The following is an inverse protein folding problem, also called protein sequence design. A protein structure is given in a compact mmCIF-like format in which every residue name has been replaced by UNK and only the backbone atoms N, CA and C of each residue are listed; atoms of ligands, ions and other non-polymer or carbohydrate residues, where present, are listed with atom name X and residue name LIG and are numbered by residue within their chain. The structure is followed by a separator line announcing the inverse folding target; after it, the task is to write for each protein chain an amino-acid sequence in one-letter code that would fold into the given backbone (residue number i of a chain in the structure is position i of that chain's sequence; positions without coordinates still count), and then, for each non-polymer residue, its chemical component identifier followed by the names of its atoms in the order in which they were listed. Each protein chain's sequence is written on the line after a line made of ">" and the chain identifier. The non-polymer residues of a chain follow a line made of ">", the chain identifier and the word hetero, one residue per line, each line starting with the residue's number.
data_IF_446197509800
#
_entry.id   IF_446197509800
#
_cell.length_a   1.000
_cell.length_b   1.000
_cell.length_c   1.000
_cell.angle_alpha   90.00
_cell.angle_beta   90.00
_cell.angle_gamma   90.00
#
_symmetry.space_group_name_H-M   'P 1'
#
loop_
_entity.id
_entity.type
_entity.pdbx_description
1 polymer ?
#
# COMPACT_ATOMS: atom_id res chain seq x y z
N UNK A 1 39.04 -8.70 6.58
CA UNK A 1 38.55 -9.69 5.63
C UNK A 1 37.30 -10.16 6.51
N UNK A 2 35.94 -9.72 6.60
CA UNK A 2 35.20 -10.23 6.73
C UNK A 2 34.35 -11.46 5.66
N UNK A 3 34.56 -12.67 6.34
CA UNK A 3 33.77 -13.88 5.84
C UNK A 3 32.52 -13.88 5.59
N UNK A 4 31.83 -14.20 4.12
CA UNK A 4 30.84 -14.60 3.71
C UNK A 4 30.41 -15.19 4.44
N UNK A 5 28.78 -14.92 5.16
CA UNK A 5 28.06 -16.07 5.99
C UNK A 5 27.62 -17.02 5.40
N UNK A 6 27.99 -18.12 6.16
CA UNK A 6 27.31 -19.83 5.98
C UNK A 6 26.48 -20.15 6.13
N UNK A 7 25.53 -20.00 5.08
CA UNK A 7 24.18 -20.01 5.21
C UNK A 7 23.52 -21.61 5.37
N UNK A 8 24.65 -22.75 4.96
CA UNK A 8 24.42 -24.21 5.49
C UNK A 8 24.40 -24.32 6.70
N UNK A 9 24.93 -23.49 8.04
CA UNK A 9 25.20 -23.89 8.92
C UNK A 9 24.09 -23.14 10.29
N UNK A 10 23.35 -21.80 9.05
CA UNK A 10 22.19 -21.60 10.04
C UNK A 10 21.10 -22.52 9.96
N UNK A 11 20.17 -22.53 10.67
CA UNK A 11 18.53 -22.82 11.39
C UNK A 11 17.59 -22.24 11.21
N UNK A 12 16.34 -22.40 10.42
CA UNK A 12 15.50 -21.50 9.96
C UNK A 12 14.51 -22.47 10.93
N UNK A 13 13.35 -21.61 11.05
CA UNK A 13 12.14 -22.32 11.50
C UNK A 13 10.65 -21.85 10.49
N UNK A 14 10.45 -22.41 10.11
CA UNK A 14 9.36 -22.15 8.24
C UNK A 14 8.38 -21.42 9.46
N UNK A 15 7.98 -20.31 9.04
CA UNK A 15 6.93 -19.33 9.47
C UNK A 15 7.40 -18.65 10.49
N UNK A 16 8.19 -18.86 11.30
CA UNK A 16 8.28 -17.73 12.53
C UNK A 16 8.23 -15.98 11.67
N UNK A 17 7.33 -15.46 11.79
CA UNK A 17 7.50 -13.66 11.41
C UNK A 17 9.24 -13.18 12.01
N UNK A 18 9.26 -12.21 11.28
CA UNK A 18 11.01 -11.76 11.18
C UNK A 18 10.75 -10.84 12.34
N UNK A 19 11.43 -11.06 13.14
CA UNK A 19 10.73 -10.30 15.05
C UNK A 19 12.48 -9.86 15.30
N UNK A 20 13.32 -9.50 14.12
CA UNK A 20 14.45 -8.44 14.71
C UNK A 20 14.39 -7.08 15.28
N UNK A 21 15.02 -6.66 15.98
CA UNK A 21 14.70 -5.13 16.49
C UNK A 21 14.70 -3.80 15.45
N UNK A 22 15.75 -3.99 14.57
CA UNK A 22 15.92 -3.06 13.68
C UNK A 22 15.50 -3.57 12.45
N UNK A 23 14.98 -4.62 11.77
CA UNK A 23 14.44 -5.11 10.63
C UNK A 23 12.90 -5.83 10.80
N UNK A 24 12.28 -5.63 11.53
CA UNK A 24 11.31 -6.37 11.69
C UNK A 24 10.56 -6.27 10.44
N UNK A 25 9.98 -7.50 10.08
CA UNK A 25 8.86 -7.83 8.86
C UNK A 25 7.36 -8.87 9.53
N UNK A 26 6.85 -7.63 9.89
CA UNK A 26 5.62 -8.21 10.03
C UNK A 26 4.61 -8.07 9.40
N UNK A 27 4.35 -9.23 8.55
CA UNK A 27 3.09 -9.47 7.45
C UNK A 27 1.97 -8.30 7.86
N UNK A 28 2.03 -7.22 6.41
CA UNK A 28 0.74 -6.46 6.16
C UNK A 28 1.66 -4.99 6.66
N UNK A 29 2.43 -5.07 7.22
CA UNK A 29 3.21 -3.76 7.58
C UNK A 29 3.38 -3.38 5.95
N UNK A 30 2.91 -2.15 6.05
CA UNK A 30 3.14 -0.83 4.74
C UNK A 30 4.58 0.43 4.81
N UNK A 31 5.37 0.62 4.76
CA UNK A 31 6.12 1.14 4.40
C UNK A 31 6.25 2.30 3.75
N UNK A 32 6.39 3.65 3.73
CA UNK A 32 6.09 4.53 2.89
C UNK A 32 7.32 5.65 3.16
N UNK A 33 8.70 5.42 1.89
CA UNK A 33 9.86 6.68 1.83
C UNK A 33 9.67 7.57 0.61
N UNK A 34 9.78 9.02 0.70
CA UNK A 34 10.18 10.01 0.00
C UNK A 34 11.39 10.54 -0.07
N UNK A 35 11.59 10.63 -1.06
CA UNK A 35 13.11 11.77 -1.33
C UNK A 35 12.94 12.87 -2.59
N UNK A 36 13.94 13.44 -2.65
CA UNK A 36 13.48 14.33 -3.72
C UNK A 36 15.32 14.78 -4.15
N UNK A 37 15.11 14.08 -5.40
CA UNK A 37 16.91 14.26 -5.87
C UNK A 37 16.76 15.19 -6.46
N UNK A 38 17.52 16.22 -6.30
CA UNK A 38 18.48 17.23 -7.23
C UNK A 38 18.95 17.00 -8.64
N UNK A 39 18.27 16.68 -9.36
CA UNK A 39 19.04 16.53 -10.60
C UNK A 39 19.83 17.45 -11.50
N UNK A 40 20.88 17.20 -10.95
CA UNK A 40 21.88 17.85 -11.27
C UNK A 40 22.04 19.07 -12.07
N UNK A 41 21.71 17.67 -13.62
CA UNK A 41 21.70 18.08 -15.17
C UNK A 41 21.03 19.23 -15.55
N UNK A 42 19.66 19.64 -15.36
CA UNK A 42 18.33 19.39 -15.18
C UNK A 42 17.70 20.61 -14.66
N UNK A 43 17.91 20.75 -12.93
CA UNK A 43 17.92 21.48 -12.54
C UNK A 43 16.36 21.31 -11.87
N UNK A 44 15.55 20.10 -12.46
CA UNK A 44 13.80 19.83 -11.50
C UNK A 44 14.15 19.30 -10.99
N UNK A 45 13.06 19.29 -9.93
CA UNK A 45 12.98 18.37 -8.66
C UNK A 45 12.15 17.38 -9.30
N UNK A 46 13.15 16.26 -8.52
CA UNK A 46 12.10 14.57 -8.71
C UNK A 46 11.75 14.49 -7.40
N UNK A 47 10.07 13.73 -7.74
CA UNK A 47 9.55 13.26 -6.59
C UNK A 47 9.59 11.54 -6.81
N UNK A 48 10.37 10.95 -5.65
CA UNK A 48 10.79 9.39 -5.77
C UNK A 48 10.47 9.10 -4.28
N UNK A 49 9.35 8.22 -4.50
CA UNK A 49 8.41 7.29 -3.65
C UNK A 49 8.79 6.32 -3.80
N UNK A 50 9.30 5.59 -2.48
CA UNK A 50 9.40 4.23 -2.71
C UNK A 50 8.53 3.62 -1.48
N UNK A 51 7.62 2.47 -1.57
CA UNK A 51 6.92 1.28 -1.08
C UNK A 51 7.66 0.02 -0.73
N UNK A 52 7.83 0.19 0.42
CA UNK A 52 7.71 -1.67 0.93
C UNK A 52 6.31 -2.02 2.01
N UNK A 53 5.90 -3.05 1.43
CA UNK A 53 4.83 -3.73 1.87
C UNK A 53 5.25 -5.00 2.27
N UNK A 54 5.23 -5.61 3.40
CA UNK A 54 5.45 -6.72 3.89
C UNK A 54 4.53 -7.69 3.72
N UNK A 55 4.32 -8.71 2.75
CA UNK A 55 3.18 -9.56 2.28
C UNK A 55 3.00 -10.90 3.43
N UNK A 56 1.99 -11.31 3.07
CA UNK A 56 1.86 -12.70 3.89
C UNK A 56 2.13 -14.06 3.00
N UNK A 57 2.77 -13.64 1.97
CA UNK A 57 3.31 -14.70 1.06
C UNK A 57 4.59 -15.06 1.63
N UNK A 58 5.02 -16.25 1.60
CA UNK A 58 5.90 -16.85 1.72
C UNK A 58 6.24 -17.76 0.16
N UNK A 59 8.10 -17.72 0.25
CA UNK A 59 8.75 -18.39 -0.91
C UNK A 59 9.53 -19.31 -0.62
N UNK A 60 9.90 -20.64 -1.32
CA UNK A 60 10.62 -21.63 -0.89
C UNK A 60 12.20 -21.45 -1.36
N UNK A 61 12.87 -20.61 -0.75
CA UNK A 61 14.28 -20.09 -1.63
C UNK A 61 15.58 -20.80 -0.97
N UNK A 62 16.38 -21.56 -1.68
CA UNK A 62 17.22 -22.39 -1.39
C UNK A 62 16.99 -23.75 -0.08
N UNK A 63 15.97 -23.89 0.12
CA UNK A 63 15.36 -24.52 1.23
C UNK A 63 14.91 -24.19 2.55
N UNK A 64 14.90 -22.74 2.24
CA UNK A 64 14.24 -22.30 3.43
C UNK A 64 13.13 -21.36 3.19
N UNK A 65 11.73 -21.36 3.89
CA UNK A 65 10.55 -20.95 3.80
C UNK A 65 10.97 -19.10 3.97
N UNK A 66 11.30 -18.24 2.83
CA UNK A 66 11.20 -16.73 3.15
C UNK A 66 9.92 -16.06 3.25
N UNK A 67 10.11 -14.64 3.76
CA UNK A 67 8.70 -13.62 4.22
C UNK A 67 8.97 -12.96 2.51
N UNK A 68 7.96 -12.45 1.59
CA UNK A 68 8.27 -11.91 0.49
C UNK A 68 7.88 -10.47 1.18
N UNK A 69 8.89 -9.47 0.53
CA UNK A 69 8.28 -8.42 0.58
C UNK A 69 8.39 -7.81 -0.94
N UNK A 70 7.38 -6.93 -0.78
CA UNK A 70 6.66 -6.08 -2.31
C UNK A 70 7.23 -4.53 -2.07
N UNK A 71 8.41 -4.37 -3.04
CA UNK A 71 9.15 -3.05 -2.99
C UNK A 71 8.07 -2.56 -4.37
N UNK A 72 7.72 -1.51 -4.12
CA UNK A 72 7.36 -0.55 -5.65
C UNK A 72 8.39 0.77 -5.37
N UNK A 73 8.83 1.69 -6.48
CA UNK A 73 9.73 2.92 -6.69
C UNK A 73 9.18 3.72 -7.50
N UNK A 74 8.43 4.65 -7.44
CA UNK A 74 8.34 5.70 -8.17
C UNK A 74 8.78 6.60 -7.93
N UNK A 75 8.99 7.53 -9.55
CA UNK A 75 9.70 8.52 -9.68
C UNK A 75 8.46 9.63 -10.90
N UNK A 76 8.44 10.72 -9.96
CA UNK A 76 7.12 11.83 -10.37
C UNK A 76 6.03 11.47 -10.59
N UNK A 77 5.37 10.26 -9.69
CA UNK A 77 4.56 9.33 -10.33
C UNK A 77 4.08 8.51 -11.39
N UNK A 78 5.10 7.92 -11.69
CA UNK A 78 5.28 6.95 -12.40
C UNK A 78 6.07 5.90 -11.85
N UNK A 79 6.08 4.37 -11.99
CA UNK A 79 6.25 3.14 -11.41
C UNK A 79 7.40 3.12 -12.32
N UNK A 80 8.60 2.92 -11.21
CA UNK A 80 9.94 2.55 -12.03
C UNK A 80 9.76 1.71 -11.55
N UNK A 81 9.90 0.63 -10.59
CA UNK A 81 10.17 -0.90 -10.48
C UNK A 81 9.46 -1.22 -9.20
N UNK A 82 8.44 -2.67 -9.39
CA UNK A 82 8.19 -3.62 -8.77
C UNK A 82 8.92 -4.84 -8.39
N UNK A 83 9.09 -5.27 -7.03
CA UNK A 83 10.53 -6.18 -6.71
C UNK A 83 9.52 -6.80 -5.65
N UNK A 84 9.82 -8.10 -5.90
CA UNK A 84 9.31 -9.07 -4.48
C UNK A 84 10.67 -10.03 -3.89
N UNK A 85 11.05 -9.14 -2.58
CA UNK A 85 12.07 -9.03 -2.30
C UNK A 85 11.99 -10.44 -0.88
N UNK A 86 13.11 -11.40 -0.46
CA UNK A 86 12.88 -12.82 0.34
C UNK A 86 14.10 -12.61 1.34
N UNK A 87 12.88 -12.30 2.50
CA UNK A 87 13.78 -12.38 3.88
C UNK A 87 13.65 -13.54 4.65
N UNK A 88 14.63 -14.19 4.98
CA UNK A 88 14.01 -15.28 6.11
C UNK A 88 15.31 -14.91 7.53
N UNK A 89 14.20 -15.39 8.58
CA UNK A 89 15.17 -15.13 10.49
C UNK A 89 15.66 -16.13 10.69
N UNK A 90 17.41 -16.54 11.28
CA UNK A 90 17.30 -17.68 11.42
C UNK A 90 17.29 -17.68 13.15
N UNK A 91 17.49 -18.99 13.57
CA UNK A 91 17.28 -19.08 14.90
C UNK A 91 17.95 -18.30 16.06
N UNK A 92 19.44 -17.68 15.75
CA UNK A 92 19.93 -16.59 16.51
C UNK A 92 19.77 -15.43 16.11
N UNK A 93 18.44 -14.92 15.37
CA UNK A 93 17.90 -13.91 15.26
C UNK A 93 18.35 -12.75 14.28
N UNK A 94 19.75 -13.30 13.20
CA UNK A 94 19.92 -12.53 12.41
C UNK A 94 18.94 -12.54 11.26
N UNK A 95 18.97 -11.41 9.93
CA UNK A 95 18.24 -11.56 9.21
C UNK A 95 18.60 -11.28 8.16
N UNK A 96 18.65 -12.37 6.95
CA UNK A 96 18.99 -13.24 5.74
C UNK A 96 17.99 -12.55 4.72
N UNK A 97 19.10 -11.60 3.71
CA UNK A 97 18.57 -11.56 2.01
C UNK A 97 18.94 -12.87 1.42
N UNK A 98 18.02 -13.51 0.95
CA UNK A 98 17.72 -14.55 -0.14
C UNK A 98 17.59 -14.32 -1.99
N UNK A 99 17.64 -13.22 -2.21
CA UNK A 99 17.07 -12.24 -3.46
C UNK A 99 15.81 -11.66 -3.92
N UNK A 100 15.57 -11.42 -5.02
CA UNK A 100 14.24 -10.61 -5.68
C UNK A 100 14.09 -10.91 -6.82
N UNK A 101 13.14 -10.94 -7.34
CA UNK A 101 12.39 -10.86 -8.92
C UNK A 101 12.13 -9.29 -8.59
N UNK A 102 12.52 -8.80 -10.12
CA UNK A 102 12.32 -7.34 -10.16
C UNK A 102 11.75 -7.10 -11.82
N UNK A 103 10.73 -6.13 -11.52
CA UNK A 103 10.27 -5.68 -12.68
C UNK A 103 10.75 -4.05 -12.85
N UNK A 104 11.55 -4.05 -14.06
CA UNK A 104 11.64 -2.29 -14.41
C UNK A 104 10.54 -2.06 -15.16
N UNK A 105 10.32 -0.74 -15.03
CA UNK A 105 9.26 -0.23 -16.28
C UNK A 105 9.97 1.04 -16.73
N UNK A 106 10.08 1.11 -18.46
CA UNK A 106 10.65 2.15 -19.12
C UNK A 106 9.94 2.94 -19.72
N UNK A 107 10.31 4.31 -19.86
CA UNK A 107 9.43 5.05 -20.08
C UNK A 107 10.26 6.23 -21.59
N UNK A 108 10.10 6.66 -22.42
CA UNK A 108 10.64 7.69 -23.10
C UNK A 108 10.42 8.92 -22.68
N UNK A 109 11.28 9.84 -23.13
CA UNK A 109 11.64 11.20 -22.91
C UNK A 109 10.27 12.21 -22.56
N UNK A 110 9.39 11.82 -23.12
CA UNK A 110 7.77 12.01 -23.43
C UNK A 110 6.98 11.49 -22.25
N UNK A 111 7.20 10.78 -21.19
CA UNK A 111 6.73 10.06 -20.30
C UNK A 111 5.69 8.86 -21.25
N UNK A 112 6.05 8.21 -22.14
CA UNK A 112 5.01 7.39 -22.69
C UNK A 112 5.51 5.88 -21.72
N UNK A 113 4.80 4.55 -21.60
CA UNK A 113 5.20 3.65 -21.40
C UNK A 113 6.13 2.85 -22.97
N UNK A 114 7.20 2.61 -22.79
CA UNK A 114 7.76 1.27 -23.91
C UNK A 114 8.42 0.20 -23.61
N UNK A 115 8.46 -0.34 -22.11
CA UNK A 115 8.81 -1.49 -22.42
C UNK A 115 8.73 -2.09 -20.78
N UNK A 116 9.08 -3.24 -20.63
CA UNK A 116 9.39 -4.06 -19.42
C UNK A 116 10.40 -4.67 -19.33
N UNK A 117 11.62 -4.59 -18.31
CA UNK A 117 12.71 -5.62 -18.28
C UNK A 117 12.75 -6.18 -16.98
N UNK A 118 13.65 -7.71 -16.50
CA UNK A 118 14.05 -8.03 -15.45
C UNK A 118 15.37 -8.18 -15.09
N UNK A 119 16.04 -6.38 -15.34
CA UNK A 119 17.20 -6.57 -15.08
C UNK A 119 16.80 -6.18 -13.17
N UNK A 120 18.21 -6.84 -13.02
CA UNK A 120 18.51 -6.26 -11.69
C UNK A 120 18.21 -8.02 -11.04
N UNK A 121 16.64 -8.95 -11.32
CA UNK A 121 16.13 -10.26 -10.76
C UNK A 121 17.29 -11.06 -10.61
N UNK A 122 17.65 -11.36 -8.82
CA UNK A 122 18.38 -12.27 -8.23
C UNK A 122 17.86 -13.24 -7.53
N UNK A 123 18.09 -14.63 -7.59
CA UNK A 123 17.51 -15.95 -6.85
C UNK A 123 18.52 -16.09 -6.05
N UNK A 124 19.13 -16.82 -4.62
CA UNK A 124 19.36 -17.77 -4.64
C UNK A 124 19.64 -19.18 -4.47
N UNK A 125 20.59 -19.76 -5.27
CA UNK A 125 20.71 -21.01 -5.52
C UNK A 125 20.14 -21.71 -7.03
N UNK A 126 19.73 -20.01 -7.89
CA UNK A 126 19.31 -20.23 -9.18
C UNK A 126 20.30 -19.46 -10.24
N UNK A 127 20.61 -18.35 -10.10
CA UNK A 127 21.50 -17.68 -10.97
C UNK A 127 22.59 -17.59 -10.21
N UNK A 128 23.25 -17.84 -9.05
CA UNK A 128 24.24 -17.87 -8.37
C UNK A 128 24.48 -16.84 -7.67
N UNK A 129 23.43 -15.95 -6.64
CA UNK A 129 23.60 -15.51 -5.99
C UNK A 129 23.48 -15.95 -4.80
N UNK A 130 23.88 -15.47 -3.52
CA UNK A 130 24.20 -16.30 -2.36
C UNK A 130 23.48 -15.15 -1.23
N UNK A 131 23.10 -16.11 -0.12
CA UNK A 131 21.94 -15.45 1.40
C UNK A 131 23.04 -14.49 1.83
N UNK A 132 22.81 -13.32 2.08
CA UNK A 132 23.97 -12.62 2.61
C UNK A 132 22.72 -12.10 3.93
N UNK A 133 23.44 -11.28 4.78
CA UNK A 133 22.25 -10.83 6.41
C UNK A 133 22.30 -9.51 6.08
N UNK A 134 21.09 -9.08 6.21
CA UNK A 134 20.35 -7.95 5.88
C UNK A 134 20.83 -7.40 7.26
N UNK A 135 20.31 -7.93 8.13
CA UNK A 135 20.48 -7.06 9.80
C UNK A 135 20.91 -8.59 10.80
N UNK A 136 22.18 -8.41 11.23
CA UNK A 136 22.65 -9.47 12.55
C UNK A 136 21.28 -9.03 13.59
N UNK A 137 21.34 -10.26 14.46
CA UNK A 137 20.76 -9.95 15.82
C UNK A 137 21.04 -9.17 16.57
N UNK A 138 22.19 -8.66 16.64
CA UNK A 138 22.88 -7.70 17.80
C UNK A 138 23.91 -7.25 17.47
N UNK A 139 23.86 -6.33 16.29
CA UNK A 139 25.17 -5.17 15.52
C UNK A 139 25.82 -4.65 16.83
N UNK A 140 26.72 -4.52 16.64
CA UNK A 140 27.63 -4.09 17.25
C UNK A 140 28.74 -2.95 16.62
N UNK A 141 28.46 -1.72 17.13
CA UNK A 141 29.46 -0.64 16.51
C UNK A 141 31.30 -1.62 15.91
N UNK A 142 31.15 -0.76 14.91
CA UNK A 142 32.53 -1.91 13.93
C UNK A 142 32.57 -3.24 13.59
N UNK A 143 31.14 -4.03 13.70
CA UNK A 143 30.72 -4.78 13.03
C UNK A 143 30.36 -4.55 11.53
N UNK A 144 31.16 -5.51 10.84
CA UNK A 144 31.29 -5.30 9.46
C UNK A 144 30.48 -6.84 8.89
N UNK A 145 29.56 -7.09 7.54
CA UNK A 145 28.90 -8.07 7.03
C UNK A 145 28.75 -7.71 5.75
N UNK A 146 28.30 -8.34 4.73
CA UNK A 146 27.34 -8.23 3.50
C UNK A 146 25.98 -8.72 3.60
N UNK A 147 25.59 -7.38 3.16
CA UNK A 147 24.25 -7.78 2.99
C UNK A 147 23.54 -8.42 1.83
N UNK A 148 24.49 -8.44 0.84
CA UNK A 148 24.00 -9.12 -0.83
C UNK A 148 25.33 -9.91 -1.24
N UNK A 149 24.87 -10.86 -2.05
CA UNK A 149 26.05 -11.29 -2.97
C UNK A 149 25.58 -11.78 -3.97
N UNK A 150 25.40 -11.27 -5.19
CA UNK A 150 25.52 -11.86 -6.27
C UNK A 150 27.06 -11.69 -7.35
N UNK A 151 27.78 -12.84 -7.38
CA UNK A 151 28.99 -12.45 -7.77
C UNK A 151 29.03 -12.63 -9.45
N UNK A 152 28.04 -12.64 -9.87
CA UNK A 152 27.67 -13.50 -10.68
C UNK A 152 27.27 -11.89 -12.24
N UNK A 153 26.41 -10.96 -10.88
CA UNK A 153 25.98 -9.77 -11.57
C UNK A 153 26.98 -8.67 -10.48
N UNK A 154 27.79 -9.44 -10.12
CA UNK A 154 28.69 -8.24 -9.63
C UNK A 154 28.53 -7.46 -8.48
N UNK A 155 26.78 -7.95 -7.72
CA UNK A 155 26.86 -6.80 -6.92
C UNK A 155 26.87 -7.68 -5.48
N UNK A 156 27.63 -6.60 -4.53
CA UNK A 156 28.41 -7.34 -3.01
C UNK A 156 28.55 -6.05 -2.41
N UNK A 157 27.07 -5.86 -1.65
CA UNK A 157 27.06 -5.33 -0.82
C UNK A 157 27.57 -5.34 0.80
N UNK A 158 27.66 -4.21 1.38
CA UNK A 158 28.88 -4.25 2.88
C UNK A 158 28.18 -3.60 3.72
N UNK A 159 27.50 -3.55 4.70
CA UNK A 159 27.48 -2.81 5.80
C UNK A 159 28.89 -2.86 7.29
N UNK A 160 28.82 -1.74 7.33
CA UNK A 160 29.57 -1.36 8.49
C UNK A 160 28.94 -0.81 10.04
N UNK A 161 28.53 -1.31 10.65
CA UNK A 161 28.20 -0.54 12.27
C UNK A 161 28.55 0.32 12.40
N UNK A 162 28.29 1.85 12.82
CA UNK A 162 28.93 3.07 12.89
C UNK A 162 28.25 3.42 14.35
N UNK A 163 26.99 3.58 14.45
CA UNK A 163 26.40 4.03 16.27
C UNK A 163 25.43 2.77 16.44
N UNK A 164 24.61 3.14 17.43
CA UNK A 164 23.48 1.95 17.85
C UNK A 164 22.73 3.15 19.12
N UNK A 165 23.38 4.76 19.20
CA UNK A 165 22.87 5.85 19.77
C UNK A 165 22.20 6.79 19.38
N UNK A 166 22.26 7.07 18.04
CA UNK A 166 21.38 8.07 17.65
C UNK A 166 19.76 8.26 18.00
N UNK A 167 19.76 9.45 17.73
CA UNK A 167 18.20 10.14 18.10
C UNK A 167 17.96 10.79 16.64
N UNK A 168 17.26 10.88 16.02
CA UNK A 168 16.82 11.64 14.73
C UNK A 168 15.27 11.92 14.87
N UNK A 169 15.03 13.11 14.71
CA UNK A 169 13.98 13.82 14.33
C UNK A 169 13.05 13.29 12.59
N UNK A 170 12.68 12.81 12.24
CA UNK A 170 11.92 12.83 11.34
C UNK A 170 10.28 12.59 11.10
N UNK A 171 9.54 12.51 9.94
CA UNK A 171 8.79 13.00 9.14
C UNK A 171 7.43 11.94 10.47
N UNK A 172 8.08 11.20 11.20
CA UNK A 172 6.82 9.66 11.52
C UNK A 172 7.19 10.25 13.51
N UNK A 173 8.52 11.38 13.26
CA UNK A 173 8.65 11.46 14.40
C UNK A 173 10.05 11.27 15.27
N UNK A 174 10.00 11.59 16.66
CA UNK A 174 11.10 10.96 17.09
C UNK A 174 11.65 9.55 17.45
N UNK A 175 12.61 9.17 16.69
CA UNK A 175 13.20 8.01 16.87
C UNK A 175 14.41 7.56 17.64
N UNK A 176 14.91 6.73 18.41
CA UNK A 176 15.62 6.79 19.41
C UNK A 176 16.68 5.48 19.78
N UNK A 177 17.66 5.10 19.88
CA UNK A 177 18.68 4.47 19.82
C UNK A 177 18.58 3.58 18.17
N UNK A 178 18.69 4.47 17.04
CA UNK A 178 18.76 3.96 16.20
C UNK A 178 20.24 4.18 15.74
N UNK A 179 20.44 2.42 14.98
CA UNK A 179 21.93 1.94 14.29
C UNK A 179 21.73 2.38 13.35
N UNK A 180 22.86 3.26 13.47
CA UNK A 180 23.31 3.95 11.77
C UNK A 180 24.34 2.69 11.23
N UNK A 181 24.06 2.35 10.08
CA UNK A 181 25.49 1.52 9.05
C UNK A 181 25.79 2.70 8.21
N UNK A 182 27.30 2.22 7.54
CA UNK A 182 27.72 3.45 6.74
C UNK A 182 27.98 2.03 5.54
N UNK A 183 26.62 1.71 4.31
CA UNK A 183 27.54 0.60 3.41
C UNK A 183 27.58 1.28 2.03
N UNK A 184 28.42 0.20 1.42
CA UNK A 184 29.52 -0.01 0.03
C UNK A 184 29.35 -0.87 -0.30
N UNK A 185 29.91 -0.64 -1.94
CA UNK A 185 29.89 -1.96 -2.67
C UNK A 185 31.49 -1.75 -3.37
N UNK A 186 32.21 -2.93 -3.64
CA UNK A 186 33.41 -3.08 -4.17
C UNK A 186 33.06 -2.62 -5.90
N UNK A 187 32.50 -2.46 -5.98
CA UNK A 187 31.61 -2.21 -7.72
C UNK A 187 32.08 -0.71 -8.02
N UNK A 188 31.89 0.01 -7.11
CA UNK A 188 31.74 1.57 -7.18
C UNK A 188 32.64 2.01 -6.13
N UNK A 189 33.79 2.17 -6.05
CA UNK A 189 34.65 2.14 -4.89
C UNK A 189 34.65 4.21 -4.36
N UNK A 190 34.22 4.84 -3.44
CA UNK A 190 33.87 5.71 -3.25
C UNK A 190 32.50 6.22 -2.99
N UNK A 191 31.36 5.35 -3.71
CA UNK A 191 30.23 5.35 -3.38
C UNK A 191 29.58 4.80 -1.81
N UNK A 192 29.13 5.61 -1.20
CA UNK A 192 29.01 5.01 0.45
C UNK A 192 27.04 5.69 0.80
N UNK A 193 26.33 4.66 1.74
CA UNK A 193 25.48 5.45 1.70
C UNK A 193 25.02 5.16 3.34
N UNK A 194 24.85 6.28 4.51
CA UNK A 194 23.78 5.72 5.69
C UNK A 194 23.01 5.31 6.04
N UNK A 195 22.67 4.26 6.14
CA UNK A 195 20.99 3.73 6.40
C UNK A 195 20.97 3.87 8.05
N UNK A 196 19.88 3.98 8.37
CA UNK A 196 19.24 4.66 9.84
C UNK A 196 18.45 3.29 10.31
N UNK A 197 18.42 2.43 11.10
CA UNK A 197 17.20 1.84 11.39
C UNK A 197 17.32 2.03 12.54
N UNK A 198 15.28 2.64 13.11
CA UNK A 198 14.82 2.74 14.49
C UNK A 198 14.37 1.14 15.19
N UNK A 199 14.72 0.81 16.24
CA UNK A 199 13.78 -0.18 17.04
C UNK A 199 12.29 -0.62 17.08
N UNK A 200 12.13 -1.47 16.50
CA UNK A 200 10.44 -1.79 15.89
C UNK A 200 9.44 -1.67 14.77
N UNK A 201 10.69 -0.16 14.17
CA UNK A 201 10.34 0.37 13.09
C UNK A 201 11.47 -0.31 11.51
N UNK A 202 12.24 -0.58 11.97
CA UNK A 202 13.28 -0.86 10.77
C UNK A 202 13.95 0.32 10.24
N UNK A 203 14.07 0.55 8.84
CA UNK A 203 14.75 1.66 8.05
C UNK A 203 13.53 2.55 8.40
N UNK A 204 14.50 3.78 8.14
CA UNK A 204 13.90 5.12 9.16
C UNK A 204 14.63 6.55 8.15
N UNK A 205 15.28 5.97 7.55
CA UNK A 205 16.28 7.33 6.56
C UNK A 205 17.22 6.47 5.95
N UNK A 206 17.79 6.46 5.20
CA UNK A 206 19.08 6.73 3.90
C UNK A 206 19.70 8.34 3.87
N UNK A 207 20.90 8.34 3.74
CA UNK A 207 21.85 9.34 2.97
C UNK A 207 22.58 8.96 2.65
N UNK A 208 22.57 9.22 0.58
CA UNK A 208 23.75 9.09 0.00
C UNK A 208 24.48 9.69 0.15
N UNK A 209 25.96 9.80 -0.28
CA UNK A 209 26.91 10.37 0.27
C UNK A 209 27.92 10.78 -1.36
N UNK A 210 28.06 12.26 -1.08
CA UNK A 210 29.04 12.45 -1.97
C UNK A 210 30.81 11.75 -2.40
N UNK A 211 31.35 12.28 -3.21
CA UNK A 211 32.57 12.15 -3.24
C UNK A 211 33.33 12.60 -1.95
N UNK A 212 32.95 13.32 -1.28
CA UNK A 212 33.31 14.06 -0.42
C UNK A 212 32.77 13.56 1.28
N UNK A 213 31.64 12.88 0.88
CA UNK A 213 30.87 12.07 2.26
C UNK A 213 30.00 12.99 2.66
N UNK A 214 29.54 14.09 2.28
CA UNK A 214 28.12 14.76 2.24
C UNK A 214 27.22 14.61 1.70
N UNK A 215 25.85 14.50 2.27
CA UNK A 215 24.79 14.23 2.31
C UNK A 215 24.37 14.69 0.52
N UNK A 216 24.28 13.64 -0.20
CA UNK A 216 23.75 14.42 -1.42
C UNK A 216 22.26 14.13 -1.64
N UNK A 217 22.14 12.80 -1.27
CA UNK A 217 20.70 12.74 -1.83
C UNK A 217 20.22 12.01 -0.28
N UNK A 218 18.99 12.25 -0.08
CA UNK A 218 18.07 11.39 1.43
C UNK A 218 17.00 10.89 0.66
N UNK A 219 16.56 10.29 1.26
CA UNK A 219 15.22 9.08 1.61
C UNK A 219 15.00 8.76 2.83
N UNK A 220 13.62 9.86 3.12
CA UNK A 220 13.15 9.34 4.49
C UNK A 220 11.90 8.51 4.75
N UNK A 221 11.51 8.08 6.11
CA UNK A 221 10.39 7.49 6.09
C UNK A 221 9.05 8.31 6.87
N UNK A 222 8.12 8.51 5.67
CA UNK A 222 6.82 9.11 5.41
C UNK A 222 5.81 8.36 6.59
N UNK A 223 5.48 7.20 6.21
CA UNK A 223 4.58 6.69 6.94
C UNK A 223 4.55 4.84 7.09
N UNK A 224 4.17 4.66 8.23
CA UNK A 224 4.06 2.78 8.31
C UNK A 224 2.74 2.54 9.20
N UNK A 225 2.14 1.72 8.48
CA UNK A 225 0.89 1.26 8.72
C UNK A 225 1.28 -0.34 8.90
N UNK A 226 0.36 -1.00 9.32
CA UNK A 226 0.02 -2.32 10.13
C UNK A 226 -1.34 -2.73 9.21
N UNK A 227 -1.28 -3.51 7.94
CA UNK A 227 -2.74 -4.22 7.35
C UNK A 227 -2.43 -5.38 7.20
N UNK A 228 -3.23 -6.21 6.85
CA UNK A 228 -4.00 -7.43 7.00
C UNK A 228 -3.98 -8.26 5.87
N UNK A 229 -3.69 -9.47 5.77
CA UNK A 229 -3.09 -10.83 4.73
C UNK A 229 -3.66 -10.16 2.85
N UNK A 230 -5.35 -9.82 3.49
CA UNK A 230 -6.22 -9.56 2.56
C UNK A 230 -5.25 -8.99 1.16
N UNK A 231 -4.24 -7.59 0.91
CA UNK A 231 -4.31 -6.41 0.52
C UNK A 231 -3.83 -6.57 -0.57
N UNK A 232 -3.00 -7.83 -1.00
CA UNK A 232 -2.41 -8.02 -2.66
C UNK A 232 -2.62 -9.88 -3.53
N UNK A 233 -3.77 -9.91 -3.77
CA UNK A 233 -3.48 -10.69 -4.92
C UNK A 233 -4.42 -9.75 -6.38
N UNK A 234 -3.86 -10.33 -7.65
CA UNK A 234 -4.46 -9.90 -8.85
C UNK A 234 -5.76 -10.72 -9.32
N UNK A 235 -6.41 -9.43 -8.95
CA UNK A 235 -8.05 -9.79 -9.77
C UNK A 235 -9.28 -10.72 -9.12
N UNK A 236 -8.44 -11.78 -8.50
CA UNK A 236 -9.22 -12.74 -7.77
C UNK A 236 -8.13 -13.32 -6.65
N UNK A 237 -9.37 -13.00 -5.23
CA UNK A 237 -9.23 -13.53 -3.90
C UNK A 237 -9.34 -14.85 -4.03
N UNK A 238 -9.01 -15.57 -3.15
CA UNK A 238 -8.81 -16.63 -2.47
C UNK A 238 -10.09 -17.18 -2.08
N UNK A 239 -10.30 -17.80 -0.78
CA UNK A 239 -11.95 -18.18 -0.04
C UNK A 239 -11.69 -17.73 1.39
N UNK A 240 -10.75 -16.81 1.97
CA UNK A 240 -10.63 -16.60 3.08
C UNK A 240 -10.67 -14.64 3.13
N UNK A 241 -10.14 -13.99 3.88
CA UNK A 241 -10.41 -12.21 3.74
C UNK A 241 -9.44 -12.38 2.80
N UNK A 242 -9.73 -11.11 1.90
CA UNK A 242 -8.60 -11.32 1.33
C UNK A 242 -8.75 -9.63 0.52
N UNK A 243 -7.25 -9.07 0.06
CA UNK A 243 -7.36 -7.89 -0.51
C UNK A 243 -6.68 -7.51 -1.83
N UNK A 244 -7.24 -6.74 -2.56
CA UNK A 244 -7.26 -7.06 -4.01
C UNK A 244 -6.94 -5.30 -4.96
N UNK A 245 -5.81 -5.24 -4.72
CA UNK A 245 -5.89 -3.83 -5.59
C UNK A 245 -5.68 -3.91 -7.16
N UNK A 246 -6.48 -2.90 -7.96
CA UNK A 246 -6.26 -2.54 -9.10
C UNK A 246 -5.36 -1.64 -9.61
N UNK A 247 -5.36 -0.59 -11.00
CA UNK A 247 -4.26 -0.13 -11.07
C UNK A 247 -5.58 1.20 -11.75
N UNK A 248 -4.37 2.47 -12.57
CA UNK A 248 -5.55 3.41 -12.90
C UNK A 248 -5.88 3.09 -14.17
N UNK A 249 -6.01 1.61 -14.46
CA UNK A 249 -6.75 1.22 -15.66
C UNK A 249 -7.89 0.28 -15.84
N UNK A 250 -8.70 -0.20 -16.60
CA UNK A 250 -9.85 -0.60 -16.40
C UNK A 250 -9.59 -2.12 -15.45
N UNK A 251 -10.02 -2.74 -14.50
CA UNK A 251 -9.62 -3.92 -13.78
C UNK A 251 -10.97 -4.14 -13.55
N UNK A 252 -10.70 -6.33 -13.43
CA UNK A 252 -11.90 -6.96 -12.82
C UNK A 252 -11.26 -7.07 -11.67
N UNK A 253 -11.98 -7.09 -10.57
CA UNK A 253 -11.09 -7.76 -9.10
C UNK A 253 -12.36 -8.47 -8.09
N UNK A 254 -12.29 -9.64 -7.95
CA UNK A 254 -12.80 -10.75 -7.38
C UNK A 254 -12.56 -11.20 -5.88
N UNK A 255 -12.98 -11.15 -4.94
CA UNK A 255 -13.24 -11.48 -3.56
C UNK A 255 -13.23 -12.66 -3.12
N UNK A 256 -14.11 -13.61 -3.79
CA UNK A 256 -15.03 -14.79 -3.64
C UNK A 256 -15.46 -14.99 -2.15
N UNK A 257 -14.96 -15.61 -1.09
CA UNK A 257 -15.15 -15.89 0.10
C UNK A 257 -14.23 -15.17 0.50
N UNK A 258 -14.80 -14.68 2.26
CA UNK A 258 -14.23 -14.08 2.98
C UNK A 258 -14.10 -12.64 2.64
N UNK A 259 -14.34 -11.86 4.23
CA UNK A 259 -14.40 -9.84 4.29
C UNK A 259 -13.07 -10.09 3.30
N UNK A 260 -13.18 -9.32 2.38
CA UNK A 260 -12.50 -9.13 2.07
C UNK A 260 -12.00 -7.68 1.30
N UNK A 261 -10.77 -6.40 1.23
CA UNK A 261 -10.88 -5.25 0.71
C UNK A 261 -10.52 -5.23 -0.25
N UNK A 262 -11.14 -4.38 -1.49
CA UNK A 262 -11.33 -4.37 -3.26
C UNK A 262 -10.69 -2.88 -3.16
N UNK A 263 -9.76 -3.10 -3.99
CA UNK A 263 -9.87 -1.50 -4.11
C UNK A 263 -8.93 -0.90 -5.90
N UNK A 264 -10.32 -0.11 -6.86
CA UNK A 264 -10.03 0.13 -7.85
C UNK A 264 -9.09 0.87 -8.27
N UNK A 265 -8.64 1.97 -7.81
CA UNK A 265 -8.39 3.16 -8.23
C UNK A 265 -8.50 4.21 -8.97
N UNK A 266 -8.33 3.70 -10.08
CA UNK A 266 -8.96 4.68 -11.68
C UNK A 266 -9.29 4.09 -12.49
N UNK A 267 -10.20 3.93 -13.42
CA UNK A 267 -10.69 3.90 -14.73
C UNK A 267 -12.05 3.36 -14.66
N UNK A 268 -12.82 2.16 -14.78
CA UNK A 268 -13.85 2.00 -15.00
C UNK A 268 -14.37 0.55 -14.55
N UNK A 269 -14.37 0.13 -13.08
CA UNK A 269 -13.80 -0.93 -12.69
C UNK A 269 -14.95 -1.55 -12.54
N UNK A 270 -14.92 -3.22 -12.26
CA UNK A 270 -15.54 -4.25 -11.82
C UNK A 270 -15.26 -4.93 -10.72
N UNK A 271 -15.69 -4.29 -9.46
CA UNK A 271 -15.58 -5.28 -8.00
C UNK A 271 -16.37 -6.19 -7.62
N UNK A 272 -15.96 -7.49 -7.12
CA UNK A 272 -16.68 -8.30 -6.46
C UNK A 272 -16.40 -8.69 -5.51
N UNK A 273 -17.05 -8.38 -4.28
CA UNK A 273 -16.81 -9.40 -2.92
C UNK A 273 -17.56 -10.58 -2.76
N UNK A 274 -18.65 -10.71 -3.49
CA UNK A 274 -19.30 -12.20 -3.13
C UNK A 274 -19.54 -12.56 -1.87
N UNK A 275 -18.86 -13.32 -0.87
CA UNK A 275 -19.37 -14.12 0.04
C UNK A 275 -18.64 -13.23 1.51
N UNK A 276 -19.16 -12.82 2.28
CA UNK A 276 -18.70 -12.35 3.32
C UNK A 276 -18.73 -10.73 3.37
N UNK A 277 -18.28 -10.03 4.60
CA UNK A 277 -18.45 -8.81 4.72
C UNK A 277 -17.47 -8.03 4.01
N UNK A 278 -17.59 -7.37 2.69
CA UNK A 278 -16.59 -6.90 2.21
C UNK A 278 -16.69 -5.14 1.92
N UNK A 279 -15.49 -4.82 1.65
CA UNK A 279 -15.12 -3.65 1.67
C UNK A 279 -15.16 -2.81 0.19
N UNK A 280 -15.55 -2.71 -0.60
CA UNK A 280 -15.16 -2.54 -1.95
C UNK A 280 -15.16 -0.83 -2.23
N UNK A 281 -13.57 -0.81 -2.57
CA UNK A 281 -13.85 1.26 -3.19
C UNK A 281 -13.28 1.02 -4.92
N UNK A 282 -14.02 1.83 -5.29
CA UNK A 282 -13.56 1.96 -6.87
C UNK A 282 -13.02 3.13 -7.39
N UNK A 283 -13.36 4.20 -6.96
CA UNK A 283 -11.80 5.14 -7.27
C UNK A 283 -12.63 6.19 -8.27
N UNK A 284 -11.39 6.54 -9.41
CA UNK A 284 -11.78 7.44 -10.44
C UNK A 284 -12.58 6.71 -11.14
N UNK A 285 -13.32 7.33 -11.80
CA UNK A 285 -14.37 7.10 -13.44
C UNK A 285 -15.64 6.16 -13.08
N UNK A 286 -15.94 5.67 -13.89
CA UNK A 286 -17.90 5.06 -13.93
C UNK A 286 -16.99 3.63 -13.51
N UNK A 287 -17.46 2.83 -12.21
CA UNK A 287 -17.04 1.52 -11.56
C UNK A 287 -18.46 1.05 -11.31
N UNK A 288 -18.57 -0.99 -11.39
CA UNK A 288 -19.40 -1.43 -11.21
C UNK A 288 -18.87 -2.26 -10.07
N UNK A 289 -19.24 -1.91 -8.61
CA UNK A 289 -19.20 -2.47 -7.32
C UNK A 289 -20.12 -3.33 -6.99
N UNK A 290 -20.05 -4.72 -6.54
CA UNK A 290 -20.98 -6.00 -6.04
C UNK A 290 -20.45 -6.56 -4.81
N UNK A 291 -21.31 -6.37 -4.13
CA UNK A 291 -20.58 -6.83 -2.49
C UNK A 291 -21.41 -8.31 -2.56
N UNK A 292 -22.04 -8.68 -2.31
CA UNK A 292 -22.65 -10.26 -2.87
C UNK A 292 -23.20 -10.76 -1.44
N UNK A 293 -23.17 -11.18 -0.97
CA UNK A 293 -23.76 -11.53 0.35
C UNK A 293 -22.83 -11.41 1.53
N UNK A 294 -23.61 -10.57 2.61
CA UNK A 294 -22.92 -10.60 3.95
C UNK A 294 -23.24 -9.25 4.36
N UNK A 295 -22.36 -8.36 5.38
CA UNK A 295 -22.84 -6.99 5.55
C UNK A 295 -21.74 -5.95 4.71
N UNK A 296 -21.72 -5.77 3.65
CA UNK A 296 -20.95 -4.94 2.50
C UNK A 296 -20.65 -3.38 3.13
N UNK A 297 -19.44 -3.07 2.47
CA UNK A 297 -19.63 -1.64 2.49
C UNK A 297 -19.01 -1.76 1.26
N UNK A 298 -19.21 -0.52 0.70
CA UNK A 298 -19.20 -0.03 -0.98
C UNK A 298 -19.22 1.57 -1.03
N UNK A 299 -18.14 1.85 -1.54
CA UNK A 299 -17.55 3.47 -1.82
C UNK A 299 -17.30 3.41 -3.34
N UNK A 300 -18.40 4.13 -4.08
CA UNK A 300 -18.17 4.13 -5.86
C UNK A 300 -16.71 5.18 -5.87
N UNK A 301 -16.61 6.35 -5.66
CA UNK A 301 -16.12 7.47 -5.42
C UNK A 301 -15.80 8.34 -6.72
N UNK A 302 -15.40 9.08 -7.61
CA UNK A 302 -15.65 10.03 -8.55
C UNK A 302 -16.00 9.40 -9.51
N UNK A 303 -17.37 9.28 -9.92
CA UNK A 303 -18.14 8.77 -10.60
C UNK A 303 -19.49 8.72 -10.57
N UNK A 304 -20.16 7.99 -11.31
CA UNK A 304 -21.49 7.65 -11.50
C UNK A 304 -21.81 6.20 -11.55
N UNK A 305 -21.77 6.08 -10.72
CA UNK A 305 -21.06 4.17 -10.24
C UNK A 305 -22.69 3.31 -10.43
N UNK A 306 -22.05 2.57 -10.54
CA UNK A 306 -23.61 1.45 -10.04
C UNK A 306 -22.97 0.28 -9.06
N UNK A 307 -23.84 0.62 -8.08
CA UNK A 307 -23.58 -0.16 -6.45
C UNK A 307 -24.66 -1.15 -6.23
N UNK A 308 -24.10 -2.04 -6.03
CA UNK A 308 -25.31 -3.66 -6.19
C UNK A 308 -24.55 -4.07 -4.23
N UNK A 309 -25.53 -4.32 -3.26
CA UNK A 309 -24.95 -4.43 -1.82
C UNK A 309 -25.43 -5.71 -2.18
N UNK A 310 -26.46 -6.28 -2.05
CA UNK A 310 -26.89 -7.91 -2.02
C UNK A 310 -27.77 -8.54 -1.21
N UNK A 311 -27.62 -9.35 -0.69
CA UNK A 311 -28.07 -9.90 0.61
C UNK A 311 -27.59 -9.35 1.64
N UNK A 312 -28.31 -9.47 2.98
CA UNK A 312 -28.53 -8.96 4.10
C UNK A 312 -28.48 -7.11 4.42
N UNK A 313 -27.59 -6.68 5.13
CA UNK A 313 -27.32 -5.14 5.27
C UNK A 313 -26.20 -4.61 5.03
N UNK A 314 -26.27 -3.78 3.80
CA UNK A 314 -25.16 -3.16 3.36
C UNK A 314 -25.26 -1.87 3.52
N UNK A 315 -23.88 -1.09 3.27
CA UNK A 315 -23.80 -0.01 3.82
C UNK A 315 -23.05 0.86 2.44
N UNK A 316 -23.94 1.93 1.53
CA UNK A 316 -23.38 2.95 0.76
C UNK A 316 -22.78 3.78 1.07
N UNK A 317 -21.32 4.54 1.09
CA UNK A 317 -20.35 5.52 1.57
C UNK A 317 -20.11 6.84 0.31
N UNK A 318 -20.66 7.77 1.05
CA UNK A 318 -20.47 8.61 -0.03
C UNK A 318 -19.84 9.82 1.03
N UNK A 319 -17.99 9.95 0.54
CA UNK A 319 -17.40 10.68 1.55
C UNK A 319 -17.32 11.91 0.99
N UNK A 320 -17.26 12.47 0.29
CA UNK A 320 -17.38 13.74 -0.66
C UNK A 320 -18.04 14.17 -0.86
N UNK A 321 -18.52 15.25 -1.87
CA UNK A 321 -19.55 15.08 -2.71
C UNK A 321 -19.04 15.33 -4.57
N UNK A 322 -18.23 14.50 -4.79
CA UNK A 322 -17.40 14.21 -5.80
C UNK A 322 -18.39 12.71 -6.07
N UNK A 323 -18.53 12.08 -4.78
CA UNK A 323 -19.12 10.92 -4.87
C UNK A 323 -20.59 11.02 -5.47
N UNK A 324 -21.37 11.58 -5.69
CA UNK A 324 -22.72 11.69 -5.98
C UNK A 324 -22.83 11.55 -7.79
N UNK A 325 -23.47 10.96 -7.51
CA UNK A 325 -24.31 10.51 -9.13
C UNK A 325 -25.01 9.21 -8.73
N UNK A 326 -24.43 8.06 -7.95
CA UNK A 326 -24.38 6.95 -8.03
C UNK A 326 -26.27 6.09 -8.45
N UNK A 327 -26.15 5.13 -8.82
CA UNK A 327 -26.85 4.02 -9.03
C UNK A 327 -27.15 2.83 -7.82
N UNK A 328 -27.44 2.57 -7.13
CA UNK A 328 -27.68 1.68 -6.23
C UNK A 328 -29.23 0.36 -6.71
N UNK A 329 -28.75 -0.54 -6.99
CA UNK A 329 -29.46 -1.00 -7.82
C UNK A 329 -30.61 -1.81 -6.87
N UNK A 330 -30.26 -2.78 -5.53
CA UNK A 330 -30.68 -3.36 -5.34
C UNK A 330 -31.03 -2.98 -3.11
N UNK A 331 -31.27 -1.85 -3.15
CA UNK A 331 -31.86 -0.91 -1.66
C UNK A 331 -32.67 -1.84 -1.35
N UNK A 332 -32.79 -1.82 0.15
CA UNK A 332 -33.63 -2.32 1.00
C UNK A 332 -33.68 -1.91 2.56
N UNK A 333 -34.48 -2.24 3.00
CA UNK A 333 -34.85 -1.18 4.06
C UNK A 333 -34.08 -1.70 5.38
N UNK A 334 -33.39 -2.03 5.01
CA UNK A 334 -32.22 -2.30 6.37
C UNK A 334 -31.14 -1.73 5.51
N UNK A 335 -30.72 -2.03 4.74
CA UNK A 335 -29.52 -1.00 4.14
C UNK A 335 -29.22 0.33 4.29
N UNK A 336 -28.18 0.91 4.54
CA UNK A 336 -28.00 2.15 5.07
C UNK A 336 -26.99 3.26 3.98
N UNK A 337 -27.07 4.63 3.78
CA UNK A 337 -26.37 5.49 3.31
C UNK A 337 -25.85 6.06 4.37
N UNK A 338 -24.18 6.28 4.36
CA UNK A 338 -23.62 7.21 5.10
C UNK A 338 -22.53 8.19 4.25
N UNK A 339 -22.93 9.25 5.39
CA UNK A 339 -22.44 10.79 4.26
C UNK A 339 -21.13 11.00 5.58
N UNK A 340 -20.27 10.73 5.12
CA UNK A 340 -18.88 11.14 6.54
C UNK A 340 -18.89 12.48 6.10
N UNK A 341 -18.17 12.91 5.34
CA UNK A 341 -17.48 14.37 5.01
C UNK A 341 -18.08 15.08 4.35
N UNK A 342 -19.18 15.11 4.02
CA UNK A 342 -20.72 15.73 2.78
C UNK A 342 -20.99 16.86 4.29
N UNK A 343 -21.29 16.62 5.43
CA UNK A 343 -21.51 17.55 6.29
C UNK A 343 -20.75 18.30 7.13
N UNK A 344 -19.56 18.02 7.77
CA UNK A 344 -18.56 18.26 8.32
C UNK A 344 -17.95 19.32 7.86
N UNK A 345 -18.08 20.60 6.81
CA UNK A 345 -17.90 21.57 6.45
C UNK A 345 -18.79 22.37 7.31
N UNK A 346 -18.60 24.14 7.52
CA UNK A 346 -18.67 25.02 8.40
C UNK A 346 -20.12 25.78 8.09
N UNK A 347 -21.11 24.72 6.91
CA UNK A 347 -22.08 25.07 6.29
C UNK A 347 -23.52 24.48 6.45
N UNK A 348 -23.07 22.96 7.48
CA UNK A 348 -24.04 22.51 7.63
C UNK A 348 -24.12 22.35 9.45
N UNK A 349 -25.83 22.24 9.46
CA UNK A 349 -26.44 22.27 11.31
C UNK A 349 -25.97 21.21 11.62
N UNK A 350 -26.34 21.29 13.59
CA UNK A 350 -26.48 19.68 13.93
C UNK A 350 -27.45 19.10 13.95
N UNK A 351 -28.11 19.42 13.18
CA UNK A 351 -29.67 18.68 13.01
C UNK A 351 -29.79 17.06 11.85
N UNK A 352 -30.61 16.22 11.84
CA UNK A 352 -31.17 15.09 11.58
C UNK A 352 -31.22 15.74 9.26
N UNK A 353 -29.98 14.46 9.39
CA UNK A 353 -30.28 15.09 7.83
C UNK A 353 -30.90 14.95 6.82
N UNK A 354 -32.23 13.88 6.92
CA UNK A 354 -33.58 13.79 6.57
C UNK A 354 -34.36 14.79 6.42
N UNK A 355 -34.08 15.84 7.62
CA UNK A 355 -35.22 16.81 7.74
C UNK A 355 -34.46 17.69 7.10
N UNK A 356 -33.47 18.75 6.96
CA UNK A 356 -32.46 19.84 6.62
C UNK A 356 -31.69 19.62 4.86
N UNK A 357 -31.28 18.31 5.00
CA UNK A 357 -29.88 18.52 4.04
C UNK A 357 -30.70 17.41 3.12
N UNK A 358 -31.80 16.76 2.81
CA UNK A 358 -31.55 16.08 1.88
C UNK A 358 -33.30 15.89 1.45
N UNK A 359 -33.67 15.93 0.10
CA UNK A 359 -34.69 15.39 -0.36
C UNK A 359 -34.79 13.94 -1.33
N UNK A 360 -35.71 13.13 -0.54
CA UNK A 360 -36.52 12.33 -0.95
C UNK A 360 -37.36 12.37 -1.85
N UNK A 361 -37.74 11.85 -3.45
CA UNK A 361 -38.24 12.28 -4.54
C UNK A 361 -38.62 10.29 -4.91
N UNK A 362 -39.77 10.22 -4.68
CA UNK A 362 -40.35 9.02 -5.27
C UNK A 362 -40.72 9.35 -7.05
N UNK A 363 -39.89 8.58 -7.99
CA UNK A 363 -39.93 8.82 -9.62
C UNK A 363 -40.04 7.05 -10.56
N UNK A 364 -41.24 7.31 -10.56
CA UNK A 364 -41.88 5.99 -11.15
C UNK A 364 -41.63 4.83 -10.08
N UNK A 365 -40.91 3.93 -10.39
CA UNK A 365 -40.16 3.15 -9.53
C UNK A 365 -39.05 2.87 -9.21
N UNK A 366 -38.47 4.02 -9.22
CA UNK A 366 -37.33 4.49 -8.67
C UNK A 366 -37.54 5.57 -7.45
N UNK A 367 -36.39 5.75 -6.33
CA UNK A 367 -36.46 6.85 -5.35
C UNK A 367 -34.98 7.67 -5.67
N UNK A 368 -34.77 8.58 -5.59
CA UNK A 368 -34.25 9.42 -6.39
C UNK A 368 -34.09 10.68 -4.61
N UNK A 369 -32.71 10.21 -4.44
CA UNK A 369 -32.17 11.44 -2.89
C UNK A 369 -31.10 12.68 -3.73
N UNK A 370 -31.59 13.65 -2.82
CA UNK A 370 -30.76 14.56 -3.56
C UNK A 370 -30.21 15.24 -1.63
N UNK A 371 -29.25 15.90 -2.24
CA UNK A 371 -28.36 16.92 -1.21
C UNK A 371 -28.69 18.06 -1.39
N UNK A 372 -28.77 18.65 -0.64
CA UNK A 372 -28.49 20.43 -0.77
C UNK A 372 -27.00 20.50 -0.44
N UNK A 373 -25.91 20.41 -1.55
CA UNK A 373 -24.51 21.12 -1.51
C UNK A 373 -23.97 22.16 -1.15
N UNK A 374 -24.69 23.04 -1.08
CA UNK A 374 -24.17 24.20 0.04
C UNK A 374 -24.63 24.81 1.58
N UNK A 375 -25.28 23.60 2.06
CA UNK A 375 -26.28 23.73 3.01
C UNK A 375 -27.16 25.11 3.38
N UNK A 376 -26.99 25.20 4.76
CA UNK A 376 -27.85 26.43 5.51
C UNK A 376 -27.77 28.15 5.17
N UNK A 377 -26.30 27.77 4.20
CA UNK A 377 -26.01 29.43 3.81
C UNK A 377 -26.57 30.17 2.15
N UNK A 378 -27.00 28.79 1.52
CA UNK A 378 -26.60 28.81 -0.36
C UNK A 378 -28.14 28.61 -0.65
N UNK A 379 -28.13 29.25 -1.95
CA UNK A 379 -29.53 28.61 -3.37
C UNK A 379 -29.47 28.06 -3.96
N UNK A 380 -28.15 27.14 -4.18
CA UNK A 380 -27.96 26.26 -5.12
C UNK A 380 -29.38 25.22 -4.65
N UNK A 381 -29.31 24.44 -6.04
CA UNK A 381 -30.17 23.21 -6.17
C UNK A 381 -29.61 22.52 -5.66
N UNK A 382 -30.67 21.49 -5.05
CA UNK A 382 -30.34 20.06 -4.70
C UNK A 382 -30.22 19.20 -5.72
N UNK A 383 -28.81 18.60 -5.06
CA UNK A 383 -28.13 17.79 -6.40
C UNK A 383 -28.74 16.53 -6.35
N UNK A 384 -28.50 15.43 -7.26
CA UNK A 384 -28.57 14.14 -6.80
C UNK A 384 -27.89 13.38 -6.57
N UNK A 385 -27.80 13.08 -4.80
CA UNK A 385 -26.75 12.13 -4.69
C UNK A 385 -26.24 10.81 -4.67
N UNK A 386 -27.88 10.37 -5.15
CA UNK A 386 -27.86 8.76 -5.37
C UNK A 386 -30.09 8.35 -5.69
N UNK A 387 -29.45 7.76 -6.66
CA UNK A 387 -30.45 6.91 -7.40
C UNK A 387 -30.96 5.77 -6.99
N UNK A 388 -31.76 5.18 -5.85
CA UNK A 388 -32.27 3.39 -5.84
C UNK A 388 -33.06 3.33 -6.75
N UNK A 389 -32.83 2.22 -7.50
CA UNK A 389 -33.44 1.62 -8.54
C UNK A 389 -34.27 0.40 -7.97
N UNK A 390 -35.62 0.50 -8.73
CA UNK A 390 -36.58 -0.60 -8.10
C UNK A 390 -37.28 -0.37 -6.63
N UNK A 391 -36.82 0.67 -6.22
CA UNK A 391 -36.90 0.85 -4.48
C UNK A 391 -38.17 2.12 -4.42
N UNK A 392 -38.86 1.93 -3.61
CA UNK A 392 -40.31 2.91 -3.13
C UNK A 392 -39.66 3.42 -1.94
N UNK A 393 -39.71 4.75 -1.75
CA UNK A 393 -39.35 5.65 -0.86
C UNK A 393 -39.99 5.22 0.72
N UNK A 394 -41.32 4.67 0.11
CA UNK A 394 -41.53 4.55 1.84
C UNK A 394 -41.21 3.03 2.40
N UNK A 395 -40.13 2.84 2.14
CA UNK A 395 -38.97 2.06 2.90
C UNK A 395 -38.20 2.75 3.51
N UNK A 396 -37.57 3.75 2.87
CA UNK A 396 -36.50 4.50 3.71
C UNK A 396 -37.20 5.45 5.50
N UNK A 397 -36.24 5.71 6.27
CA UNK A 397 -36.89 6.09 7.09
C UNK A 397 -34.89 6.85 7.77
N UNK A 398 -35.20 7.54 8.75
CA UNK A 398 -33.89 8.14 9.53
C UNK A 398 -33.03 7.22 10.08
N UNK A 399 -33.12 6.27 10.35
CA UNK A 399 -32.42 4.68 10.51
C UNK A 399 -31.34 4.50 9.28
N UNK A 400 -31.79 4.80 7.99
CA UNK A 400 -31.52 4.52 6.65
C UNK A 400 -30.16 5.43 6.63
N UNK A 401 -29.85 6.85 7.35
CA UNK A 401 -29.24 7.62 7.15
C UNK A 401 -28.13 7.66 8.08
N UNK A 402 -27.01 7.47 8.20
CA UNK A 402 -25.78 7.91 8.97
C UNK A 402 -24.92 8.82 8.68
N UNK A 403 -24.73 9.76 9.79
CA UNK A 403 -23.79 11.05 9.27
C UNK A 403 -22.92 11.14 10.92
#
# INVERSE_FOLDING_TARGET
>A
MTTIPDFNTATFVPGDPIDNPYHPLTPGTISVYEGEPEDEEMGEEIEETIRFAVTFQTEDIAGVTATVVRETAWANGFLQEDTDDWFAQDTDGNVWYLGESTTAFEYDDDGNFIGTNNDGAWEAGVNGALPGYIMKANPQVGDRYYQEFAPNDEALDQAEVISRSKTLATEVGTVRNVLQTLESTELAPGVFDFKYYAPGIGLVLVEELDENLEPDFIVELESITSVTADFFTSGRGTGGNDGLDGDNTHNTIEGRRGDDLLQGFGGNDRLLGQNGNDFLVGGDGVDVLMGGKGQDILIGGEGADILKGGEDRDQFVFRTLADKGDRIKDFTRQDVIILVEIFDSANYGSSTPLDDYLQITQMGSHTVIRIDVDGDSGSNPFEVLATLKNTNANILSDANFVV
#
